data_IF_981367772732
#
_entry.id   IF_981367772732
#
_cell.length_a   1.000
_cell.length_b   1.000
_cell.length_c   1.000
_cell.angle_alpha   90.00
_cell.angle_beta   90.00
_cell.angle_gamma   90.00
#
_symmetry.space_group_name_H-M   'P 1'
#
loop_
_entity.id
_entity.type
_entity.pdbx_description
1 polymer ?
#
# COMPACT_ATOMS: atom_id res chain seq x y z
N UNK A 1 33.61 -9.83 -2.92
CA UNK A 1 31.94 -8.69 -2.66
C UNK A 1 31.87 -8.06 -3.99
N UNK A 2 30.87 -7.97 -4.32
CA UNK A 2 30.23 -6.80 -6.03
C UNK A 2 30.15 -5.39 -5.70
N UNK A 3 30.97 -4.71 -6.61
CA UNK A 3 31.39 -3.06 -6.26
C UNK A 3 29.70 -2.78 -5.90
N UNK A 4 29.51 -1.38 -4.89
CA UNK A 4 28.49 -0.69 -4.69
C UNK A 4 28.67 0.94 -4.89
N UNK A 5 28.31 1.54 -5.87
CA UNK A 5 27.88 2.87 -5.38
C UNK A 5 28.12 3.70 -4.36
N UNK A 6 27.93 3.24 -2.92
CA UNK A 6 27.48 3.89 -1.71
C UNK A 6 27.87 2.69 -0.72
N UNK A 7 28.06 3.47 0.38
CA UNK A 7 28.82 2.51 1.82
C UNK A 7 28.28 2.67 3.15
N UNK A 8 26.37 3.14 2.70
CA UNK A 8 25.51 2.99 3.64
C UNK A 8 24.73 2.09 4.14
N UNK A 9 23.42 2.00 4.81
CA UNK A 9 22.64 1.46 4.91
C UNK A 9 22.33 0.27 3.47
N UNK A 10 22.17 0.89 2.04
CA UNK A 10 21.68 0.60 1.30
C UNK A 10 22.81 -0.27 0.46
N UNK A 11 23.90 -0.61 1.07
CA UNK A 11 24.99 -1.05 0.61
C UNK A 11 25.01 -2.52 0.02
N UNK A 12 24.71 -3.11 1.03
CA UNK A 12 23.88 -4.76 0.81
C UNK A 12 22.79 -4.71 -0.25
N UNK A 13 21.96 -3.98 -0.60
CA UNK A 13 21.22 -4.31 -1.00
C UNK A 13 21.30 -4.23 -2.49
N UNK A 14 21.86 -3.15 -2.87
CA UNK A 14 23.24 -3.29 -4.62
C UNK A 14 24.13 -4.47 -4.24
N UNK A 15 24.52 -5.30 -3.30
CA UNK A 15 25.44 -6.23 -4.05
C UNK A 15 23.96 -7.65 -4.39
N UNK A 16 22.87 -7.39 -3.35
CA UNK A 16 22.13 -8.40 -3.55
C UNK A 16 21.65 -8.64 -4.54
N UNK A 17 20.89 -7.32 -5.39
CA UNK A 17 20.37 -6.99 -6.98
C UNK A 17 21.48 -7.46 -7.93
N UNK A 18 23.03 -7.27 -7.63
CA UNK A 18 24.27 -7.75 -8.72
C UNK A 18 23.87 -8.72 -8.86
N UNK A 19 23.61 -9.72 -7.67
CA UNK A 19 23.57 -11.11 -7.28
C UNK A 19 22.53 -11.72 -8.41
N UNK A 20 20.84 -10.95 -8.12
CA UNK A 20 19.89 -11.66 -8.69
C UNK A 20 19.62 -11.26 -9.97
N UNK A 21 20.39 -10.15 -10.57
CA UNK A 21 20.54 -9.34 -11.57
C UNK A 21 21.99 -10.54 -12.38
N UNK A 22 22.51 -10.88 -11.95
CA UNK A 22 23.37 -12.21 -12.84
C UNK A 22 22.55 -13.54 -12.82
N UNK A 23 21.98 -13.93 -11.55
CA UNK A 23 21.11 -14.96 -11.52
C UNK A 23 19.87 -14.71 -12.86
N UNK A 24 19.48 -13.47 -13.09
CA UNK A 24 18.26 -13.38 -14.01
C UNK A 24 19.18 -13.61 -15.06
N UNK A 25 19.99 -13.24 -15.86
CA UNK A 25 20.94 -12.84 -17.43
C UNK A 25 20.71 -15.20 -17.21
N UNK A 26 21.61 -15.44 -16.06
CA UNK A 26 21.67 -16.95 -16.65
C UNK A 26 20.30 -17.87 -16.64
N UNK A 27 19.43 -17.44 -16.20
CA UNK A 27 18.05 -17.76 -16.10
C UNK A 27 17.60 -17.44 -17.88
N UNK A 28 17.85 -16.18 -17.71
CA UNK A 28 17.54 -16.26 -19.59
C UNK A 28 18.23 -16.49 -20.54
N UNK A 29 19.26 -16.64 -20.19
CA UNK A 29 20.48 -17.65 -21.18
C UNK A 29 19.98 -18.95 -21.97
N UNK A 30 20.08 -19.66 -20.21
CA UNK A 30 19.85 -21.16 -20.52
C UNK A 30 18.05 -21.44 -20.66
N UNK A 31 17.39 -20.09 -20.34
CA UNK A 31 15.55 -20.76 -20.94
C UNK A 31 15.78 -20.80 -22.45
N UNK A 32 16.90 -19.42 -23.14
CA UNK A 32 16.91 -19.46 -24.47
C UNK A 32 17.42 -20.46 -24.98
N UNK A 33 18.48 -20.68 -24.57
CA UNK A 33 19.37 -22.14 -25.33
C UNK A 33 18.53 -23.64 -25.07
N UNK A 34 17.68 -24.00 -23.93
CA UNK A 34 16.83 -25.21 -23.79
C UNK A 34 15.85 -24.89 -24.60
N UNK A 35 15.31 -23.67 -24.73
CA UNK A 35 13.45 -23.72 -25.00
C UNK A 35 13.44 -23.27 -26.46
N UNK A 36 14.81 -22.33 -27.18
CA UNK A 36 14.68 -21.10 -28.07
C UNK A 36 13.23 -20.87 -28.81
N UNK A 37 12.88 -21.18 -30.24
CA UNK A 37 11.75 -20.46 -30.77
C UNK A 37 10.47 -21.16 -29.24
N UNK A 38 10.57 -21.83 -29.18
CA UNK A 38 9.15 -22.60 -28.13
C UNK A 38 8.93 -21.84 -26.92
N UNK A 39 9.79 -20.56 -26.40
CA UNK A 39 10.27 -20.30 -25.36
C UNK A 39 8.96 -18.75 -25.38
N UNK A 40 8.63 -18.10 -26.62
CA UNK A 40 7.42 -17.63 -26.78
C UNK A 40 5.96 -18.15 -26.34
N UNK A 41 6.29 -19.74 -26.94
CA UNK A 41 4.74 -20.40 -26.58
C UNK A 41 4.62 -20.82 -24.97
N UNK A 42 5.76 -20.61 -24.63
CA UNK A 42 5.84 -21.18 -23.05
C UNK A 42 5.39 -19.90 -22.23
N UNK A 43 4.70 -19.16 -22.27
CA UNK A 43 4.15 -17.48 -21.63
C UNK A 43 4.50 -17.34 -20.54
N UNK A 44 3.93 -18.70 -19.77
CA UNK A 44 4.43 -18.82 -17.97
C UNK A 44 5.89 -18.78 -17.71
N UNK A 45 6.66 -19.30 -18.19
CA UNK A 45 8.21 -19.02 -18.47
C UNK A 45 8.15 -17.83 -18.16
N UNK A 46 7.93 -17.04 -19.43
CA UNK A 46 8.43 -15.47 -19.94
C UNK A 46 8.03 -14.91 -19.10
N UNK A 47 7.04 -15.05 -18.47
CA UNK A 47 6.39 -14.07 -17.76
C UNK A 47 6.64 -13.94 -16.09
N UNK A 48 7.48 -15.00 -15.91
CA UNK A 48 8.15 -15.50 -14.50
C UNK A 48 9.48 -14.54 -14.63
N UNK A 49 10.05 -14.64 -16.00
CA UNK A 49 11.54 -14.01 -15.50
C UNK A 49 11.02 -12.49 -16.28
N UNK A 50 9.94 -11.88 -16.42
CA UNK A 50 9.81 -10.53 -16.55
C UNK A 50 9.28 -10.40 -15.06
N UNK A 51 8.68 -10.65 -14.05
CA UNK A 51 8.12 -10.91 -12.87
C UNK A 51 9.56 -10.38 -12.34
N UNK A 52 10.81 -11.03 -12.47
CA UNK A 52 11.84 -11.48 -11.51
C UNK A 52 12.16 -9.60 -12.23
N UNK A 53 12.57 -9.45 -13.21
CA UNK A 53 12.79 -8.32 -14.51
C UNK A 53 12.12 -7.16 -13.30
N UNK A 54 10.69 -7.20 -13.52
CA UNK A 54 10.16 -6.14 -12.85
C UNK A 54 10.41 -5.91 -11.52
N UNK A 55 11.07 -6.79 -10.44
CA UNK A 55 11.18 -6.53 -9.00
C UNK A 55 12.89 -6.05 -9.16
N UNK A 56 13.55 -6.10 -9.91
CA UNK A 56 15.02 -5.46 -9.64
C UNK A 56 14.95 -4.01 -10.12
N UNK A 57 13.75 -4.18 -11.22
CA UNK A 57 14.01 -2.34 -12.02
C UNK A 57 12.92 -2.07 -10.38
N UNK A 58 11.79 -2.12 -10.00
CA UNK A 58 11.27 -1.86 -8.94
C UNK A 58 12.30 -1.18 -7.22
N UNK A 59 13.31 -2.98 -7.35
CA UNK A 59 13.72 -2.27 -6.45
C UNK A 59 15.20 -1.38 -6.83
N UNK A 60 15.27 -0.88 -8.19
CA UNK A 60 16.66 0.36 -8.49
C UNK A 60 15.89 1.37 -8.44
N UNK A 61 14.27 1.62 -8.79
CA UNK A 61 13.45 2.93 -8.71
C UNK A 61 13.63 3.00 -7.10
N UNK A 62 13.33 2.45 -5.75
CA UNK A 62 13.18 2.83 -4.83
C UNK A 62 14.54 2.83 -4.28
N UNK A 63 15.88 2.89 -4.50
CA UNK A 63 17.09 3.31 -4.38
C UNK A 63 17.49 4.29 -5.40
N UNK A 64 17.33 4.40 -6.25
CA UNK A 64 17.38 5.98 -6.82
C UNK A 64 16.35 6.84 -6.58
N UNK A 65 15.52 6.82 -6.16
CA UNK A 65 14.33 8.06 -5.64
C UNK A 65 15.38 8.18 -4.59
N UNK A 66 15.66 7.21 -3.59
CA UNK A 66 16.03 7.72 -2.00
C UNK A 66 17.38 8.40 -1.76
N UNK A 67 18.23 7.96 -3.32
CA UNK A 67 19.52 9.12 -3.88
C UNK A 67 19.18 10.31 -4.69
N UNK A 68 18.32 10.30 -5.40
CA UNK A 68 17.98 11.88 -5.60
C UNK A 68 16.84 12.60 -4.35
N UNK A 69 16.69 11.88 -3.48
CA UNK A 69 15.75 12.75 -2.61
C UNK A 69 16.90 12.90 -1.35
N UNK A 70 18.05 12.77 -1.65
CA UNK A 70 19.15 13.10 -0.17
C UNK A 70 19.47 11.99 0.30
N UNK A 71 18.87 11.36 0.35
CA UNK A 71 18.92 9.79 1.20
C UNK A 71 18.74 10.36 2.60
N UNK A 72 17.67 10.94 2.95
CA UNK A 72 16.88 10.90 3.75
C UNK A 72 16.69 10.18 5.10
N UNK A 73 17.24 10.04 6.36
CA UNK A 73 17.47 8.83 7.26
C UNK A 73 15.60 8.59 7.28
N UNK A 74 15.21 9.61 7.42
CA UNK A 74 13.50 9.19 7.96
C UNK A 74 12.74 8.45 7.20
N UNK A 75 13.65 8.22 5.75
CA UNK A 75 12.69 7.65 4.61
C UNK A 75 13.22 5.66 4.61
N UNK A 76 14.66 5.65 5.54
CA UNK A 76 14.77 4.13 5.71
C UNK A 76 14.17 2.99 5.40
N UNK A 77 13.03 3.67 6.23
CA UNK A 77 12.21 2.14 6.81
C UNK A 77 11.30 1.88 5.52
N UNK A 78 10.71 2.64 4.62
CA UNK A 78 10.23 2.76 3.31
C UNK A 78 11.18 1.96 1.91
N UNK A 79 12.34 2.16 2.71
CA UNK A 79 13.20 1.84 1.32
C UNK A 79 13.78 0.35 1.66
N UNK A 80 14.09 0.08 2.97
CA UNK A 80 14.20 -1.23 3.27
C UNK A 80 12.99 -2.04 3.20
N UNK A 81 11.81 -1.59 3.75
CA UNK A 81 10.32 -2.46 3.08
C UNK A 81 10.35 -3.14 1.45
N UNK A 82 10.54 -1.66 1.09
CA UNK A 82 10.29 -1.56 -0.65
C UNK A 82 11.31 -2.87 -1.22
N UNK A 83 12.47 -2.56 -1.05
CA UNK A 83 13.60 -3.45 -1.27
C UNK A 83 13.65 -5.08 -0.73
N UNK A 84 13.10 -5.02 0.53
CA UNK A 84 13.19 -6.35 1.29
C UNK A 84 11.97 -6.95 0.01
N UNK A 85 11.02 -6.36 0.12
CA UNK A 85 9.94 -7.30 -0.88
C UNK A 85 9.79 -7.34 -2.29
N UNK A 86 10.97 -6.30 -3.00
CA UNK A 86 11.18 -6.53 -4.06
C UNK A 86 11.97 -8.13 -4.42
N UNK A 87 13.31 -7.93 -3.19
CA UNK A 87 13.96 -9.18 -3.38
C UNK A 87 13.37 -10.17 -3.32
N UNK A 88 12.66 -10.11 -2.14
CA UNK A 88 11.41 -11.65 -1.61
C UNK A 88 10.56 -12.06 -3.32
N UNK A 89 9.84 -11.38 -3.56
CA UNK A 89 9.54 -12.17 -4.27
C UNK A 89 10.05 -11.84 -6.31
N UNK A 90 10.76 -10.96 -5.99
CA UNK A 90 12.27 -11.59 -7.22
C UNK A 90 13.04 -13.07 -7.28
N UNK A 91 12.91 -13.56 -6.02
CA UNK A 91 13.56 -14.94 -5.47
C UNK A 91 12.29 -15.81 -5.63
N UNK A 92 11.23 -15.58 -5.20
CA UNK A 92 9.92 -16.31 -5.14
C UNK A 92 9.52 -16.52 -7.09
N UNK A 93 9.80 -15.68 -7.77
CA UNK A 93 9.22 -15.84 -9.09
C UNK A 93 10.91 -16.80 -9.66
N UNK A 94 11.99 -16.64 -9.08
CA UNK A 94 13.38 -17.62 -9.88
C UNK A 94 12.88 -18.74 -9.34
N UNK A 95 12.12 -19.50 -8.17
CA UNK A 95 11.56 -20.23 -7.76
C UNK A 95 10.90 -21.32 -8.32
N UNK A 96 9.92 -19.96 -8.42
CA UNK A 96 8.51 -20.70 -9.51
C UNK A 96 8.39 -20.78 -10.50
N UNK A 97 9.82 -20.25 -11.27
CA UNK A 97 10.30 -20.52 -12.63
C UNK A 97 11.34 -22.22 -12.39
N UNK A 98 11.81 -22.10 -11.98
CA UNK A 98 12.67 -23.57 -11.75
C UNK A 98 11.85 -24.66 -11.37
N UNK A 99 10.95 -24.42 -10.55
CA UNK A 99 10.18 -25.80 -10.32
C UNK A 99 8.76 -25.93 -11.42
N UNK A 100 8.60 -25.33 -12.24
CA UNK A 100 7.81 -25.40 -13.33
C UNK A 100 8.65 -25.44 -14.57
N UNK A 101 10.19 -25.31 -14.98
CA UNK A 101 10.95 -25.58 -15.65
C UNK A 101 10.42 -26.90 -16.45
N UNK A 102 10.66 -27.05 -17.98
CA UNK A 102 9.90 -28.10 -18.62
C UNK A 102 11.58 -29.22 -18.12
N UNK A 103 12.73 -28.67 -18.54
CA UNK A 103 13.92 -29.68 -17.75
C UNK A 103 14.08 -29.98 -16.81
N UNK A 104 13.93 -30.95 -16.04
CA UNK A 104 14.17 -31.03 -14.31
C UNK A 104 15.57 -31.36 -14.22
N UNK A 105 16.17 -31.51 -15.02
CA UNK A 105 17.66 -31.94 -15.02
C UNK A 105 18.78 -30.50 -14.92
N UNK A 106 18.26 -29.65 -15.88
CA UNK A 106 18.59 -28.43 -16.06
C UNK A 106 18.61 -27.63 -14.72
N UNK A 107 16.73 -27.55 -14.17
CA UNK A 107 16.53 -26.86 -13.26
C UNK A 107 17.10 -27.15 -12.21
N UNK A 108 16.93 -28.41 -11.69
CA UNK A 108 18.12 -28.87 -10.66
C UNK A 108 19.34 -28.43 -10.33
N UNK A 109 20.39 -28.54 -11.59
CA UNK A 109 22.05 -27.51 -12.12
C UNK A 109 21.44 -26.04 -11.54
N UNK A 110 20.84 -25.33 -12.22
CA UNK A 110 19.70 -24.02 -11.95
C UNK A 110 19.75 -23.81 -10.62
N UNK A 111 19.21 -24.74 -10.00
CA UNK A 111 19.00 -24.44 -8.79
C UNK A 111 20.13 -24.20 -7.88
N UNK A 112 20.78 -25.20 -7.98
CA UNK A 112 22.22 -25.82 -7.26
C UNK A 112 23.13 -24.43 -7.22
N UNK A 113 23.24 -23.50 -8.96
CA UNK A 113 24.04 -22.49 -8.90
C UNK A 113 23.32 -21.45 -8.43
N UNK A 114 22.17 -21.20 -8.85
CA UNK A 114 21.63 -20.03 -7.70
C UNK A 114 21.58 -19.74 -6.94
N UNK A 115 20.97 -21.05 -5.73
CA UNK A 115 20.45 -21.15 -4.26
C UNK A 115 21.18 -22.16 -3.54
N UNK A 116 22.61 -22.34 -3.47
CA UNK A 116 23.53 -23.05 -3.18
C UNK A 116 23.13 -23.81 -1.87
N UNK A 117 22.81 -22.24 -1.02
CA UNK A 117 22.53 -22.66 0.48
C UNK A 117 20.85 -22.42 0.96
N UNK A 118 20.21 -22.32 -0.58
CA UNK A 118 18.77 -21.90 -0.17
C UNK A 118 17.99 -20.97 -0.80
N UNK A 119 17.56 -20.06 -0.37
CA UNK A 119 16.74 -18.67 -0.66
C UNK A 119 17.10 -17.75 0.66
N UNK A 120 17.81 -16.60 0.16
CA UNK A 120 18.23 -15.73 1.22
C UNK A 120 17.28 -14.32 1.57
N UNK A 121 16.31 -14.21 1.04
CA UNK A 121 15.70 -12.94 0.78
C UNK A 121 14.00 -13.44 1.71
N UNK A 122 14.22 -12.83 2.93
CA UNK A 122 12.79 -12.69 3.91
C UNK A 122 11.84 -11.95 3.24
N UNK A 123 10.94 -11.92 3.47
CA UNK A 123 9.66 -11.14 3.54
C UNK A 123 10.17 -9.86 4.60
N UNK A 124 9.46 -9.21 4.35
CA UNK A 124 9.83 -7.82 5.43
C UNK A 124 9.02 -8.32 6.68
N UNK A 125 9.63 -8.05 7.65
CA UNK A 125 9.25 -8.08 9.26
C UNK A 125 7.97 -7.56 9.81
N UNK A 126 7.48 -7.73 10.46
CA UNK A 126 6.28 -6.97 11.02
C UNK A 126 6.59 -6.07 11.49
N UNK A 127 7.88 -6.38 12.50
CA UNK A 127 8.49 -4.71 12.72
C UNK A 127 8.63 -3.53 12.16
N UNK A 128 8.87 -4.03 10.64
CA UNK A 128 8.97 -2.71 9.78
C UNK A 128 7.83 -2.64 8.98
N UNK A 129 6.97 -3.45 8.97
CA UNK A 129 5.47 -3.26 8.29
C UNK A 129 4.83 -1.85 9.33
N UNK A 130 5.16 -1.99 10.59
CA UNK A 130 4.62 -1.60 11.65
C UNK A 130 5.23 -0.32 11.74
N UNK A 131 6.31 0.18 11.19
CA UNK A 131 6.80 1.57 10.99
C UNK A 131 6.70 1.99 9.85
N UNK A 132 6.25 1.56 8.99
CA UNK A 132 5.92 2.18 7.50
C UNK A 132 4.72 2.28 7.62
N UNK A 133 3.72 1.38 8.45
CA UNK A 133 2.08 1.75 8.64
C UNK A 133 1.97 2.97 10.01
N UNK A 134 2.74 3.19 10.47
CA UNK A 134 3.04 4.32 11.41
C UNK A 134 3.25 5.57 10.47
N UNK A 135 4.32 5.45 9.44
CA UNK A 135 4.85 6.75 9.02
C UNK A 135 3.56 7.10 8.20
N UNK A 136 2.42 6.41 7.14
CA UNK A 136 1.64 6.26 6.65
C UNK A 136 0.21 7.22 7.22
N UNK A 137 0.27 6.94 8.78
CA UNK A 137 -0.57 7.58 9.62
C UNK A 137 -0.83 8.53 10.20
N UNK A 138 0.62 8.64 10.33
CA UNK A 138 0.96 10.30 11.04
C UNK A 138 1.62 11.68 9.82
N UNK A 139 0.88 12.51 10.10
CA UNK A 139 1.25 13.32 9.11
C UNK A 139 3.03 13.78 9.11
N UNK A 140 3.68 13.76 8.51
CA UNK A 140 4.91 13.12 8.47
C UNK A 140 6.10 14.11 6.91
N UNK A 141 7.49 14.45 7.35
CA UNK A 141 7.67 15.08 5.88
C UNK A 141 8.04 13.68 5.08
N UNK A 142 8.35 12.65 5.36
CA UNK A 142 8.29 11.55 4.45
C UNK A 142 6.57 11.07 3.79
N UNK A 143 6.09 11.13 4.68
CA UNK A 143 4.19 11.11 4.08
C UNK A 143 3.80 11.69 3.28
N UNK A 144 4.18 13.45 3.37
CA UNK A 144 4.67 14.70 2.72
C UNK A 144 5.40 14.24 0.90
N UNK A 145 6.45 13.47 1.43
CA UNK A 145 7.13 13.50 0.19
C UNK A 145 6.20 12.14 -0.68
N UNK A 146 5.85 11.45 -0.18
CA UNK A 146 5.20 10.05 -1.14
C UNK A 146 4.00 10.50 -1.14
N UNK A 147 3.17 11.73 -1.15
CA UNK A 147 1.73 12.48 -1.69
C UNK A 147 2.16 13.06 -2.72
N UNK A 148 3.92 13.79 -2.98
CA UNK A 148 4.11 14.84 -3.55
C UNK A 148 3.10 14.75 -5.36
N UNK A 149 2.72 15.48 -5.46
CA UNK A 149 1.92 15.65 -6.84
C UNK A 149 0.25 15.45 -6.66
N UNK A 150 -0.08 14.89 -5.55
CA UNK A 150 -1.43 14.64 -5.18
C UNK A 150 -2.20 15.80 -5.08
N UNK A 151 -3.33 16.06 -5.63
CA UNK A 151 -4.40 17.23 -5.23
C UNK A 151 -5.18 16.68 -3.43
N UNK A 152 -4.41 17.66 -2.48
CA UNK A 152 -5.00 17.39 -1.69
C UNK A 152 -5.54 18.51 -0.38
N UNK A 153 -5.97 19.49 -1.62
CA UNK A 153 -6.70 20.62 -1.11
C UNK A 153 -8.31 19.93 -0.54
N UNK A 154 -8.85 20.16 0.50
CA UNK A 154 -10.28 19.64 1.01
C UNK A 154 -11.36 20.64 0.01
N UNK A 155 -12.53 20.10 -0.21
CA UNK A 155 -13.25 20.50 -1.55
C UNK A 155 -14.50 19.40 -1.32
N UNK A 156 -15.79 19.95 -1.68
CA UNK A 156 -16.69 19.04 -1.51
C UNK A 156 -16.73 17.61 -2.84
N UNK A 157 -15.98 18.03 -3.53
CA UNK A 157 -15.83 16.95 -4.75
C UNK A 157 -14.67 16.22 -4.68
N UNK A 158 -13.46 16.35 -3.41
CA UNK A 158 -12.11 15.53 -3.08
C UNK A 158 -12.20 14.85 -1.88
N UNK A 159 -12.63 14.00 -2.04
CA UNK A 159 -13.04 13.02 -0.98
C UNK A 159 -11.23 12.55 -0.39
N UNK A 160 -10.74 12.58 -0.95
CA UNK A 160 -8.92 12.39 -0.61
C UNK A 160 -8.56 13.62 -0.05
N UNK A 161 -8.90 15.02 -0.22
CA UNK A 161 -8.83 16.28 0.47
C UNK A 161 -9.35 16.30 1.68
N UNK A 162 -10.91 15.75 2.11
CA UNK A 162 -11.89 15.50 3.38
C UNK A 162 -11.24 14.75 3.78
N UNK A 163 -10.79 13.91 3.93
CA UNK A 163 -9.72 12.52 4.69
C UNK A 163 -8.50 13.24 4.99
N UNK A 164 -7.58 14.45 4.58
CA UNK A 164 -6.20 14.61 4.85
C UNK A 164 -6.61 16.17 6.14
N UNK A 165 -8.38 16.68 5.61
CA UNK A 165 -8.50 17.19 6.60
C UNK A 165 -9.08 16.66 7.90
N UNK A 166 -9.55 15.87 7.80
CA UNK A 166 -10.12 14.92 8.97
C UNK A 166 -9.31 14.41 9.78
N UNK A 167 -7.88 13.98 9.44
CA UNK A 167 -6.77 13.95 9.81
C UNK A 167 -6.54 15.00 10.38
N UNK A 168 -6.77 15.81 10.31
CA UNK A 168 -5.85 17.07 11.35
C UNK A 168 -6.57 17.31 12.11
N UNK A 169 -8.03 17.56 12.21
CA UNK A 169 -9.34 17.97 12.79
C UNK A 169 -8.92 16.79 14.03
N UNK A 170 -9.04 15.03 13.42
CA UNK A 170 -9.06 14.45 14.62
C UNK A 170 -7.74 14.42 15.83
N UNK A 171 -6.71 14.97 15.24
CA UNK A 171 -5.35 14.86 15.42
C UNK A 171 -5.43 16.05 16.53
N UNK A 172 -5.81 16.77 16.14
CA UNK A 172 -5.84 18.74 16.78
C UNK A 172 -6.94 18.12 18.47
N UNK A 173 -7.70 17.47 18.14
CA UNK A 173 -8.97 16.89 19.18
C UNK A 173 -8.47 15.76 19.67
N UNK A 174 -7.61 14.91 19.72
CA UNK A 174 -7.18 14.24 20.82
C UNK A 174 -6.14 14.25 21.96
N UNK A 175 -5.06 15.89 21.65
CA UNK A 175 -4.59 16.31 23.31
C UNK A 175 -5.65 16.70 23.80
N UNK A 176 -7.01 16.83 23.77
CA UNK A 176 -8.06 17.89 24.49
C UNK A 176 -8.96 16.84 25.02
N UNK A 177 -9.31 15.12 24.10
CA UNK A 177 -9.77 14.36 24.55
C UNK A 177 -9.30 13.48 25.84
N UNK A 178 -7.81 13.48 25.16
CA UNK A 178 -7.40 12.64 26.77
C UNK A 178 -7.43 13.73 28.01
N UNK A 179 -6.67 15.04 27.76
CA UNK A 179 -6.95 15.70 29.05
C UNK A 179 -7.92 15.76 29.67
N UNK A 180 -10.01 15.74 29.08
CA UNK A 180 -10.82 15.50 29.39
C UNK A 180 -11.09 14.18 30.13
N UNK A 181 -10.52 13.20 29.73
CA UNK A 181 -10.23 11.95 30.17
C UNK A 181 -9.95 12.37 31.59
N UNK A 182 -8.37 12.35 31.74
CA UNK A 182 -7.53 12.72 32.87
C UNK A 182 -8.13 13.19 34.05
N UNK A 183 -8.77 14.02 33.73
CA UNK A 183 -9.03 15.10 34.64
C UNK A 183 -10.95 14.34 34.95
N UNK A 184 -11.72 13.87 34.40
CA UNK A 184 -12.60 12.91 34.99
C UNK A 184 -12.45 11.57 35.46
N UNK A 185 -11.31 11.30 35.61
CA UNK A 185 -10.35 9.83 35.91
C UNK A 185 -11.17 8.56 34.88
N UNK A 186 -11.61 9.18 34.37
CA UNK A 186 -12.80 7.58 33.10
C UNK A 186 -11.98 7.98 31.68
N UNK A 187 -11.73 6.57 31.00
CA UNK A 187 -11.30 6.50 29.18
C UNK A 187 -12.72 6.41 29.03
N UNK A 188 -12.93 7.89 28.15
CA UNK A 188 -14.36 7.95 27.23
C UNK A 188 -14.10 7.54 25.76
N UNK A 189 -15.11 6.93 25.49
CA UNK A 189 -14.77 6.66 24.18
C UNK A 189 -14.49 7.95 23.17
N UNK A 190 -13.97 7.89 21.40
CA UNK A 190 -13.24 9.12 21.06
C UNK A 190 -14.48 8.90 19.64
N UNK A 191 -15.73 8.78 20.00
CA UNK A 191 -17.07 9.11 19.58
C UNK A 191 -17.53 10.24 20.47
N UNK A 192 -18.97 10.61 19.05
CA UNK A 192 -19.93 11.65 19.76
C UNK A 192 -19.28 13.26 20.74
N UNK A 193 -18.06 13.44 19.91
CA UNK A 193 -16.74 14.23 20.68
C UNK A 193 -18.03 15.74 20.75
N UNK A 194 -18.76 16.04 19.80
CA UNK A 194 -19.52 17.24 20.27
C UNK A 194 -20.46 17.28 20.93
N UNK A 195 -21.29 15.94 21.53
CA UNK A 195 -21.48 15.97 23.08
C UNK A 195 -20.77 15.96 24.21
N UNK A 196 -19.41 15.54 24.47
CA UNK A 196 -18.28 15.56 25.17
C UNK A 196 -18.13 16.92 25.13
N UNK A 197 -18.17 17.56 24.24
CA UNK A 197 -17.57 19.15 24.14
C UNK A 197 -18.55 19.61 24.90
N UNK A 198 -19.97 19.69 24.48
CA UNK A 198 -21.03 20.17 25.33
C UNK A 198 -21.04 20.09 26.76
N UNK A 199 -20.69 18.83 27.58
CA UNK A 199 -20.94 18.42 28.19
C UNK A 199 -19.31 18.88 29.05
N UNK A 200 -17.89 18.79 28.48
CA UNK A 200 -16.85 19.58 29.33
C UNK A 200 -16.89 21.09 29.29
N UNK A 201 -17.27 21.47 28.77
CA UNK A 201 -17.51 23.23 28.48
C UNK A 201 -19.09 23.63 29.52
N UNK A 202 -19.77 22.98 29.72
CA UNK A 202 -20.85 23.03 30.80
C UNK A 202 -20.30 22.80 32.29
N UNK A 203 -19.13 22.16 32.35
CA UNK A 203 -17.98 21.44 33.71
C UNK A 203 -17.05 22.99 33.54
N UNK A 204 -16.90 23.37 33.07
CA UNK A 204 -15.91 24.79 32.90
C UNK A 204 -14.21 23.42 32.44
N UNK A 205 -14.58 22.64 31.95
CA UNK A 205 -13.22 21.60 31.94
C UNK A 205 -12.60 22.06 30.57
N UNK A 206 -12.93 22.65 29.52
CA UNK A 206 -12.36 23.34 28.05
C UNK A 206 -12.92 24.29 27.61
N UNK A 207 -12.29 25.49 26.92
CA UNK A 207 -12.78 26.74 26.63
C UNK A 207 -14.11 26.85 25.35
N UNK A 208 -14.56 27.25 24.87
CA UNK A 208 -15.11 27.78 23.72
C UNK A 208 -14.28 26.91 22.06
N UNK A 209 -13.05 27.75 22.47
CA UNK A 209 -12.13 27.12 20.84
C UNK A 209 -11.62 25.86 20.84
N UNK A 210 -11.54 25.32 22.11
CA UNK A 210 -11.31 23.77 22.41
C UNK A 210 -12.75 22.94 22.09
N UNK A 211 -14.14 23.37 22.74
CA UNK A 211 -15.10 22.81 22.09
C UNK A 211 -15.74 23.10 21.14
N UNK A 212 -15.15 23.60 19.94
CA UNK A 212 -15.63 23.93 18.54
C UNK A 212 -14.67 23.34 17.79
N UNK A 213 -13.15 22.79 18.25
CA UNK A 213 -12.39 21.74 17.69
C UNK A 213 -12.78 20.34 17.92
N UNK A 214 -13.59 19.79 18.89
CA UNK A 214 -14.34 18.55 19.08
C UNK A 214 -15.26 18.25 18.45
N UNK A 215 -15.58 19.24 18.25
CA UNK A 215 -17.09 19.71 17.80
C UNK A 215 -16.50 19.12 15.66
N UNK A 216 -15.88 19.84 15.40
CA UNK A 216 -15.41 20.00 13.56
C UNK A 216 -15.03 18.38 13.89
N UNK A 217 -13.82 18.20 14.71
CA UNK A 217 -13.54 16.74 14.72
C UNK A 217 -14.41 15.34 14.24
N UNK A 218 -15.45 15.81 15.10
CA UNK A 218 -17.02 15.15 15.15
C UNK A 218 -17.03 14.96 13.57
N UNK A 219 -18.01 16.01 13.20
CA UNK A 219 -18.32 16.37 12.19
C UNK A 219 -17.37 15.84 11.02
N UNK A 220 -16.24 16.20 10.77
CA UNK A 220 -15.06 15.45 9.66
C UNK A 220 -15.08 13.91 10.06
N UNK A 221 -14.90 13.60 11.40
CA UNK A 221 -14.93 12.00 11.63
C UNK A 221 -16.40 11.49 10.68
N UNK A 222 -17.44 11.88 10.92
CA UNK A 222 -18.82 11.17 10.65
C UNK A 222 -19.25 11.15 8.90
N UNK A 223 -18.08 12.64 8.02
CA UNK A 223 -18.48 13.11 7.16
C UNK A 223 -17.37 11.71 6.15
N UNK A 224 -16.43 11.36 6.72
CA UNK A 224 -15.43 10.25 6.15
C UNK A 224 -16.04 8.78 6.71
N UNK A 225 -16.72 8.51 7.13
CA UNK A 225 -17.29 7.25 7.90
C UNK A 225 -18.36 7.07 7.02
N UNK A 226 -19.36 8.03 6.78
CA UNK A 226 -20.37 7.93 6.14
C UNK A 226 -20.29 7.67 4.55
N UNK A 227 -20.81 6.15 4.95
CA UNK A 227 -20.84 5.93 3.19
C UNK A 227 -22.34 6.22 2.75
N UNK A 228 -22.18 6.46 1.16
CA UNK A 228 -23.84 6.68 0.82
C UNK A 228 -24.75 5.62 0.84
N UNK A 229 -25.68 6.06 1.84
CA UNK A 229 -26.65 5.16 2.60
C UNK A 229 -27.92 5.15 1.54
N UNK A 230 -27.91 4.58 0.46
CA UNK A 230 -29.48 4.74 -0.18
C UNK A 230 -30.68 4.10 0.27
N UNK A 231 -31.94 4.65 0.72
CA UNK A 231 -33.29 3.98 0.68
C UNK A 231 -33.50 3.02 -0.41
N UNK A 232 -34.25 1.78 0.36
CA UNK A 232 -34.81 0.68 -0.78
C UNK A 232 -34.89 1.33 -1.90
N UNK A 233 -35.87 2.54 -1.83
CA UNK A 233 -36.82 3.26 -2.82
C UNK A 233 -36.02 3.53 -4.24
N UNK A 234 -34.71 3.97 -3.47
CA UNK A 234 -33.88 4.71 -4.41
C UNK A 234 -32.76 3.70 -5.38
N UNK A 235 -32.75 2.69 -5.13
CA UNK A 235 -32.33 1.34 -5.52
C UNK A 235 -33.50 0.58 -5.86
N UNK A 236 -34.81 0.77 -5.80
CA UNK A 236 -36.17 -0.14 -6.84
C UNK A 236 -35.95 0.20 -8.12
N UNK A 237 -35.97 -0.88 -9.06
CA UNK A 237 -35.87 -0.82 -9.91
C UNK A 237 -36.93 -0.82 -10.86
N UNK A 238 -37.46 0.70 -11.44
CA UNK A 238 -39.19 1.04 -12.21
C UNK A 238 -39.54 -0.18 -13.16
N UNK A 239 -40.88 -0.95 -12.48
CA UNK A 239 -41.18 -1.94 -13.17
C UNK A 239 -41.16 -1.68 -15.19
N UNK A 240 -40.94 -2.22 -15.97
CA UNK A 240 -40.30 -2.32 -17.04
C UNK A 240 -42.32 -2.53 -17.66
N UNK A 241 -43.06 -1.28 -17.66
CA UNK A 241 -44.38 -1.69 -18.74
C UNK A 241 -44.09 -2.59 -19.77
N UNK A 242 -44.20 -3.55 -19.63
CA UNK A 242 -44.58 -4.71 -20.94
C UNK A 242 -45.87 -4.20 -21.97
N UNK A 243 -45.63 -3.80 -23.03
CA UNK A 243 -46.93 -3.20 -23.50
C UNK A 243 -47.65 -4.53 -23.63
N UNK A 244 -49.10 -4.24 -22.91
CA UNK A 244 -50.28 -5.33 -23.43
C UNK A 244 -50.31 -5.39 -24.93
N UNK A 245 -50.18 -6.61 -25.28
CA UNK A 245 -50.71 -7.51 -26.92
C UNK A 245 -52.21 -7.18 -26.66
N UNK A 246 -52.51 -6.04 -27.07
CA UNK A 246 -54.08 -6.50 -27.29
C UNK A 246 -54.59 -7.26 -28.29
N UNK A 247 -55.17 -8.66 -28.34
CA UNK A 247 -55.12 -9.36 -28.92
C UNK A 247 -56.60 -9.39 -29.53
N UNK A 248 -56.60 -8.93 -30.52
CA UNK A 248 -57.56 -8.46 -31.71
C UNK A 248 -58.51 -9.96 -32.06
N UNK A 249 -59.10 -10.11 -31.34
CA UNK A 249 -60.28 -12.03 -31.69
C UNK A 249 -60.88 -11.18 -32.72
N UNK A 250 -60.40 -11.74 -34.10
CA UNK A 250 -60.76 -12.13 -35.37
C UNK A 250 -62.13 -13.08 -35.07
N UNK A 251 -63.46 -12.63 -35.04
CA UNK A 251 -64.34 -13.56 -35.45
C UNK A 251 -64.41 -13.47 -36.80
N UNK A 252 -64.61 -15.07 -36.62
CA UNK A 252 -65.44 -16.18 -38.05
C UNK A 252 -67.07 -16.23 -37.76
#
# INVERSE_FOLDING_TARGET
>A
TSSTPTRDATRRYYQQMNRLSANLALLSDVSMAVLGGSLKRRERISARLGDVLSQLYLASAVLKRYDDEGRNEADLPLVHWGVQDALHQAEQAIDDLLKNFPNRLVAGAMRVAIFPTGRHHHAPSDKLDHKVAKILQVPSATRSRIGRGQYLTPSEHNPVGLLEEALLEVMAADPIHQRICKELGKNLPFTRLDELAHNALAKGLINQEEAAILTRAEHSRLRSINVDDFAPEELATKPVKLPEKVRKVEAA
#
